data_IF_460602251615
#
_entry.id   IF_460602251615
#
_cell.length_a   1.000
_cell.length_b   1.000
_cell.length_c   1.000
_cell.angle_alpha   90.00
_cell.angle_beta   90.00
_cell.angle_gamma   90.00
#
_symmetry.space_group_name_H-M   'P 1'
#
loop_
_entity.id
_entity.type
_entity.pdbx_description
1 polymer ?
#
# COMPACT_ATOMS: atom_id res chain seq x y z
N UNK A 1 7.10 -10.72 -14.56
CA UNK A 1 5.71 -9.74 -14.23
C UNK A 1 5.31 -10.59 -12.54
N UNK A 2 4.96 -9.56 -11.81
CA UNK A 2 4.09 -9.90 -10.66
C UNK A 2 2.47 -9.83 -10.55
N UNK A 3 2.23 -8.91 -11.39
CA UNK A 3 0.33 -8.54 -11.32
C UNK A 3 0.28 -7.93 -12.77
N UNK A 4 -0.64 -8.40 -13.11
CA UNK A 4 -1.46 -8.35 -14.22
C UNK A 4 -2.88 -7.86 -13.66
N UNK A 5 -3.53 -6.62 -14.40
CA UNK A 5 -4.90 -6.21 -14.50
C UNK A 5 -5.32 -5.99 -15.79
N UNK A 6 -6.12 -7.08 -16.08
CA UNK A 6 -7.02 -7.41 -17.19
C UNK A 6 -8.43 -6.54 -16.80
N UNK A 7 -8.56 -5.06 -18.02
CA UNK A 7 -10.15 -4.75 -18.33
C UNK A 7 -10.85 -4.46 -17.09
N UNK A 8 -10.45 -4.00 -15.59
CA UNK A 8 -11.02 -4.28 -14.28
C UNK A 8 -11.97 -2.74 -14.15
N UNK A 9 -13.12 -3.10 -14.07
CA UNK A 9 -14.06 -1.83 -13.71
C UNK A 9 -14.96 -2.55 -12.26
N UNK A 10 -14.99 -0.76 -11.55
CA UNK A 10 -15.41 -1.07 -10.48
C UNK A 10 -16.55 0.37 -10.38
N UNK A 11 -17.63 0.14 -9.99
CA UNK A 11 -18.94 1.08 -9.48
C UNK A 11 -19.37 0.81 -8.28
N UNK A 12 -20.00 2.22 -7.48
CA UNK A 12 -19.81 2.44 -6.34
C UNK A 12 -21.48 3.02 -6.81
N UNK A 13 -22.51 2.87 -5.34
CA UNK A 13 -24.15 3.42 -5.51
C UNK A 13 -24.04 4.44 -4.51
N UNK A 14 -24.27 5.64 -4.52
CA UNK A 14 -24.28 6.87 -3.73
C UNK A 14 -25.75 7.18 -3.95
N UNK A 15 -26.71 6.14 -3.09
CA UNK A 15 -28.48 6.67 -3.03
C UNK A 15 -28.42 5.93 -4.63
N UNK A 16 -29.79 6.91 -4.86
CA UNK A 16 -29.69 6.36 -6.29
C UNK A 16 -28.60 7.10 -7.54
N UNK A 17 -27.92 7.20 -7.10
CA UNK A 17 -26.92 7.60 -8.07
C UNK A 17 -26.04 6.87 -8.39
N UNK A 18 -25.16 6.16 -9.44
CA UNK A 18 -24.43 4.98 -9.60
C UNK A 18 -22.84 5.66 -10.09
N UNK A 19 -21.85 5.80 -9.79
CA UNK A 19 -20.30 6.55 -10.37
C UNK A 19 -19.41 5.22 -10.83
N UNK A 20 -19.48 5.44 -11.86
CA UNK A 20 -17.80 4.40 -12.08
C UNK A 20 -16.09 4.95 -11.13
N UNK A 21 -16.02 4.11 -10.53
CA UNK A 21 -14.72 4.34 -9.97
C UNK A 21 -13.33 4.13 -10.61
N UNK A 22 -13.87 2.64 -10.90
CA UNK A 22 -12.62 2.04 -12.54
C UNK A 22 -13.44 1.73 -13.85
N UNK A 23 -12.81 1.75 -14.84
CA UNK A 23 -13.20 2.27 -16.28
C UNK A 23 -12.18 1.42 -17.05
N UNK A 24 -12.21 -0.61 -17.47
CA UNK A 24 -11.85 -1.19 -18.29
C UNK A 24 -10.11 -0.73 -17.76
N UNK A 25 -9.61 -0.47 -16.52
CA UNK A 25 -8.63 -0.36 -16.25
C UNK A 25 -7.86 -1.72 -16.18
N UNK A 26 -6.46 -1.68 -17.29
CA UNK A 26 -5.76 -3.01 -17.58
C UNK A 26 -4.31 -2.11 -17.03
N UNK A 27 -3.00 -2.74 -16.75
CA UNK A 27 -1.84 -2.19 -16.14
C UNK A 27 -1.39 -3.64 -15.67
N UNK A 28 -0.12 -3.75 -16.31
CA UNK A 28 1.00 -4.66 -15.90
C UNK A 28 2.17 -3.98 -15.10
N UNK A 29 2.29 -4.64 -13.83
CA UNK A 29 3.23 -4.82 -12.73
C UNK A 29 4.70 -5.69 -12.82
N UNK A 30 5.47 -5.09 -12.69
CA UNK A 30 6.65 -6.16 -12.75
C UNK A 30 7.35 -6.52 -11.66
N UNK A 31 8.05 -7.52 -11.12
CA UNK A 31 8.91 -7.55 -9.93
C UNK A 31 10.02 -6.89 -10.13
N UNK A 32 10.18 -5.62 -8.68
CA UNK A 32 10.68 -4.84 -8.98
C UNK A 32 10.33 -3.36 -9.23
N UNK A 33 9.45 -2.94 -9.88
CA UNK A 33 9.01 -1.88 -10.05
C UNK A 33 8.62 -1.05 -8.69
N UNK A 34 9.11 0.69 -9.20
CA UNK A 34 7.96 1.34 -8.65
C UNK A 34 7.45 2.09 -9.20
N UNK A 35 6.19 2.26 -9.16
CA UNK A 35 5.21 2.91 -10.14
C UNK A 35 4.62 3.66 -9.14
N UNK A 36 4.85 5.13 -9.69
CA UNK A 36 3.72 5.97 -9.11
C UNK A 36 2.47 6.47 -9.85
N UNK A 37 0.98 5.95 -9.26
CA UNK A 37 -0.51 6.96 -9.88
C UNK A 37 -0.30 7.64 -9.59
N UNK A 38 -0.63 9.04 -10.63
CA UNK A 38 -0.74 10.34 -10.40
C UNK A 38 -2.48 10.75 -10.75
N UNK A 39 -2.89 11.50 -10.42
CA UNK A 39 -4.04 12.19 -11.04
C UNK A 39 -4.55 12.82 -10.14
N UNK A 40 -6.02 13.61 -10.51
CA UNK A 40 -7.08 14.56 -9.37
C UNK A 40 -7.38 13.53 -8.72
N UNK A 41 -7.99 14.21 -7.27
CA UNK A 41 -8.80 13.54 -5.96
C UNK A 41 -10.30 13.14 -7.04
N UNK A 42 -10.96 11.82 -6.76
CA UNK A 42 -11.60 11.10 -7.44
C UNK A 42 -11.04 10.56 -8.14
N UNK A 43 -10.09 10.19 -8.97
CA UNK A 43 -9.56 9.84 -10.51
C UNK A 43 -9.75 8.25 -10.15
N UNK A 44 -9.88 7.38 -8.87
CA UNK A 44 -10.23 5.94 -9.42
C UNK A 44 -8.62 5.73 -8.56
N UNK A 45 -7.73 6.42 -7.75
CA UNK A 45 -6.73 6.13 -7.68
C UNK A 45 -6.41 4.98 -6.28
N UNK A 46 -6.74 5.21 -5.62
CA UNK A 46 -7.19 4.78 -4.38
C UNK A 46 -7.86 3.17 -4.57
N UNK A 47 -8.91 3.53 -5.20
CA UNK A 47 -10.06 2.14 -5.69
C UNK A 47 -9.00 1.19 -6.32
N UNK A 48 -8.22 1.47 -7.32
CA UNK A 48 -7.56 0.91 -7.91
C UNK A 48 -6.01 -0.19 -6.90
N UNK A 49 -5.63 0.79 -6.10
CA UNK A 49 -4.77 0.16 -4.95
C UNK A 49 -5.61 -1.05 -4.14
N UNK A 50 -7.06 -0.54 -4.06
CA UNK A 50 -7.66 -1.43 -3.03
C UNK A 50 -7.91 -2.99 -3.76
N UNK A 51 -8.18 -2.56 -5.44
CA UNK A 51 -8.52 -3.44 -6.13
C UNK A 51 -6.84 -4.32 -6.14
N UNK A 52 -6.29 -3.80 -6.26
CA UNK A 52 -4.68 -4.75 -6.22
C UNK A 52 -4.60 -5.65 -5.04
N UNK A 53 -4.73 -4.68 -4.24
CA UNK A 53 -4.70 -5.25 -2.70
C UNK A 53 -5.18 -6.07 -2.05
N UNK A 54 -6.54 -6.92 -3.42
CA UNK A 54 -7.61 -7.77 -2.72
C UNK A 54 -8.20 -7.17 -1.88
N UNK A 55 -8.45 -5.94 -1.76
CA UNK A 55 -9.31 -5.28 -0.05
C UNK A 55 -10.89 -5.12 -0.97
N UNK A 56 -10.83 -4.83 -2.66
CA UNK A 56 -12.22 -4.47 -3.05
C UNK A 56 -12.45 -5.00 -4.28
N UNK A 57 -13.22 -5.92 -4.49
CA UNK A 57 -13.57 -6.98 -5.67
C UNK A 57 -14.05 -6.01 -6.88
N UNK A 58 -13.50 -6.26 -7.96
CA UNK A 58 -14.02 -5.62 -9.22
C UNK A 58 -15.44 -6.24 -9.90
N UNK A 59 -16.38 -5.37 -10.47
CA UNK A 59 -17.81 -6.03 -10.89
C UNK A 59 -17.55 -6.39 -12.42
N UNK A 60 -16.33 -6.58 -13.12
CA UNK A 60 -15.91 -7.02 -14.16
C UNK A 60 -14.22 -6.86 -14.25
N UNK A 61 -13.80 -7.81 -15.27
CA UNK A 61 -12.10 -8.03 -15.20
C UNK A 61 -11.58 -8.71 -14.09
N UNK A 62 -10.06 -9.06 -14.15
CA UNK A 62 -9.45 -9.66 -13.50
C UNK A 62 -8.32 -8.83 -12.27
N UNK A 63 -7.75 -9.71 -11.91
CA UNK A 63 -6.42 -9.22 -11.11
C UNK A 63 -5.65 -10.63 -10.97
N UNK A 64 -4.77 -10.29 -11.50
CA UNK A 64 -3.63 -11.86 -11.46
C UNK A 64 -2.98 -11.60 -10.94
N UNK A 65 -2.10 -12.26 -9.75
CA UNK A 65 -0.91 -12.52 -9.02
C UNK A 65 -0.31 -13.74 -9.67
N UNK A 66 0.98 -13.29 -10.17
CA UNK A 66 1.73 -14.80 -10.65
C UNK A 66 1.17 -15.84 -11.47
N UNK A 67 -0.01 -15.37 -12.42
CA UNK A 67 -0.72 -15.61 -13.58
C UNK A 67 -2.38 -16.26 -12.51
N UNK A 68 -2.38 -16.58 -11.37
CA UNK A 68 -3.56 -16.05 -10.63
C UNK A 68 -4.62 -15.41 -10.39
N UNK A 69 -5.78 -15.56 -10.86
CA UNK A 69 -6.65 -14.45 -10.29
C UNK A 69 -7.14 -14.96 -8.33
N UNK A 70 -6.92 -13.75 -8.39
CA UNK A 70 -6.95 -13.42 -7.23
C UNK A 70 -8.76 -13.67 -6.22
N UNK A 71 -8.92 -13.09 -7.38
CA UNK A 71 -10.83 -13.01 -7.15
C UNK A 71 -11.72 -14.24 -7.17
N UNK A 72 -11.15 -15.20 -9.04
CA UNK A 72 -11.89 -15.96 -9.32
C UNK A 72 -11.56 -17.73 -8.19
N UNK A 73 -11.05 -17.00 -6.78
CA UNK A 73 -11.37 -18.32 -5.81
C UNK A 73 -12.13 -17.74 -4.87
N UNK A 74 -12.16 -19.03 -3.43
CA UNK A 74 -12.85 -18.80 -2.50
C UNK A 74 -12.06 -17.73 -1.56
N UNK A 75 -12.39 -17.10 -0.85
CA UNK A 75 -12.06 -16.08 -0.46
C UNK A 75 -10.81 -15.91 0.91
N UNK A 76 -10.44 -17.35 1.57
CA UNK A 76 -9.32 -17.82 1.61
C UNK A 76 -8.04 -17.46 0.95
N UNK A 77 -7.88 -17.23 -0.22
CA UNK A 77 -7.01 -17.62 -1.28
C UNK A 77 -6.93 -15.89 -1.29
N UNK A 78 -7.67 -15.00 -1.43
CA UNK A 78 -7.33 -13.72 -1.10
C UNK A 78 -7.50 -13.12 -0.07
N UNK A 79 -7.80 -13.81 1.45
CA UNK A 79 -6.89 -13.49 2.46
C UNK A 79 -5.30 -13.97 2.52
N UNK A 80 -5.18 -15.07 2.09
CA UNK A 80 -3.63 -15.56 1.92
C UNK A 80 -2.96 -14.59 1.49
N UNK A 81 -3.20 -14.12 0.25
CA UNK A 81 -2.52 -13.31 -0.97
C UNK A 81 -2.19 -11.88 -0.18
N UNK A 82 -3.13 -11.37 0.45
CA UNK A 82 -2.96 -10.25 1.30
C UNK A 82 -2.67 -10.05 2.36
N UNK A 83 -1.86 -11.13 3.28
CA UNK A 83 -1.31 -11.90 4.15
C UNK A 83 -0.39 -12.41 4.20
N UNK A 84 0.52 -12.51 2.91
CA UNK A 84 2.07 -13.12 2.38
C UNK A 84 2.22 -12.44 1.74
N UNK A 85 1.58 -11.38 0.72
CA UNK A 85 2.17 -11.02 -0.09
C UNK A 85 2.03 -9.08 -0.68
N UNK A 86 1.21 -8.84 0.18
CA UNK A 86 0.44 -7.19 0.25
C UNK A 86 1.04 -6.82 1.81
N UNK A 87 1.88 -5.40 1.27
CA UNK A 87 2.59 -4.58 2.27
C UNK A 87 1.47 -3.56 2.05
N UNK A 88 0.57 -2.71 3.14
CA UNK A 88 -0.55 -1.86 2.66
C UNK A 88 0.10 -0.56 3.80
N UNK A 89 0.14 0.36 2.95
CA UNK A 89 0.24 1.99 3.49
C UNK A 89 -0.98 2.91 3.17
N UNK A 90 -1.53 2.64 4.39
CA UNK A 90 -2.58 4.03 4.07
C UNK A 90 -2.76 5.42 4.59
N UNK A 91 -3.07 6.16 3.49
CA UNK A 91 -3.52 7.97 4.56
C UNK A 91 -3.65 8.38 5.35
N UNK A 92 -4.66 7.22 5.89
CA UNK A 92 -4.79 7.41 7.81
C UNK A 92 -3.72 6.15 8.38
N UNK A 93 -3.09 6.01 8.98
CA UNK A 93 -2.03 4.98 9.67
C UNK A 93 -3.04 3.86 9.88
N UNK A 94 -4.35 3.88 10.60
CA UNK A 94 -4.99 2.72 10.96
C UNK A 94 -4.29 1.53 11.99
N UNK A 95 -3.54 2.35 12.69
CA UNK A 95 -2.99 1.75 14.11
C UNK A 95 -4.33 1.12 14.73
N UNK A 96 -4.14 0.07 15.39
CA UNK A 96 -5.35 0.08 16.79
C UNK A 96 -4.48 0.70 17.59
N UNK A 97 -5.79 1.50 18.36
CA UNK A 97 -5.42 3.06 19.01
C UNK A 97 -5.08 2.09 20.63
N UNK A 98 -5.25 1.12 20.73
CA UNK A 98 -5.30 0.00 22.29
C UNK A 98 -4.46 -0.71 21.95
N UNK A 99 -3.51 -0.80 20.97
CA UNK A 99 -2.06 -1.82 20.97
C UNK A 99 -1.46 -0.16 20.91
N UNK A 100 0.16 -0.62 21.86
CA UNK A 100 1.41 -0.22 21.91
C UNK A 100 2.13 -0.36 20.06
N UNK A 101 2.78 0.44 19.72
CA UNK A 101 3.75 0.19 18.39
C UNK A 101 4.10 -0.72 18.08
N UNK A 102 4.53 -1.59 18.95
CA UNK A 102 4.92 -3.20 18.99
C UNK A 102 3.84 -4.14 18.49
N UNK A 103 3.26 -3.82 19.40
CA UNK A 103 2.06 -4.84 19.59
C UNK A 103 1.05 -4.37 17.88
N UNK A 104 1.12 -3.50 17.56
CA UNK A 104 0.40 -3.17 16.15
C UNK A 104 1.44 -3.79 14.63
N UNK A 105 2.91 -3.70 15.40
CA UNK A 105 3.90 -4.57 14.06
C UNK A 105 3.56 -6.02 14.20
N UNK A 106 3.21 -6.63 15.07
CA UNK A 106 2.95 -8.09 15.65
C UNK A 106 1.79 -8.22 14.94
N UNK A 107 0.85 -7.60 14.54
CA UNK A 107 -0.52 -7.73 13.94
C UNK A 107 -0.16 -8.78 12.63
N UNK A 108 1.11 -7.82 11.65
CA UNK A 108 1.57 -8.62 10.40
C UNK A 108 2.01 -9.65 10.80
N UNK A 109 3.16 -9.98 11.82
CA UNK A 109 3.84 -10.86 12.13
C UNK A 109 3.32 -12.50 11.90
N UNK A 110 3.12 -12.73 10.70
CA UNK A 110 2.59 -14.21 10.72
C UNK A 110 3.37 -15.31 10.73
N UNK A 111 4.86 -15.32 10.56
CA UNK A 111 6.11 -15.95 11.21
C UNK A 111 6.38 -15.26 11.75
N UNK A 112 7.67 -16.72 12.85
CA UNK A 112 8.74 -16.49 14.33
C UNK A 112 9.65 -15.42 13.25
N UNK A 113 10.36 -15.59 12.51
CA UNK A 113 11.67 -14.70 11.44
C UNK A 113 11.00 -13.00 11.61
N UNK A 114 9.55 -12.74 11.51
CA UNK A 114 9.35 -11.43 11.25
C UNK A 114 9.13 -11.24 12.46
N UNK A 115 8.77 -11.87 13.72
CA UNK A 115 8.78 -11.03 15.14
C UNK A 115 10.22 -11.11 15.85
N UNK A 116 11.33 -11.58 15.29
CA UNK A 116 12.58 -11.79 15.74
C UNK A 116 13.22 -10.45 14.81
N UNK A 117 12.90 -9.87 13.63
CA UNK A 117 13.22 -8.86 12.68
C UNK A 117 12.47 -7.19 12.98
N UNK A 118 11.54 -7.46 14.18
CA UNK A 118 10.89 -6.12 14.69
C UNK A 118 11.52 -5.44 15.12
N UNK A 119 12.65 -5.41 15.97
CA UNK A 119 13.48 -4.88 16.84
C UNK A 119 14.41 -4.01 15.60
N UNK A 120 14.90 -4.46 14.58
CA UNK A 120 16.11 -3.94 13.66
C UNK A 120 15.32 -2.66 12.99
N UNK A 121 13.68 -3.11 12.63
CA UNK A 121 12.81 -2.05 12.02
C UNK A 121 12.82 -1.43 12.88
N UNK A 122 12.53 -1.56 14.05
CA UNK A 122 12.07 0.00 14.93
C UNK A 122 13.44 0.87 15.08
N UNK A 123 14.56 0.22 15.05
CA UNK A 123 15.45 1.26 14.77
C UNK A 123 16.24 1.90 14.33
N UNK A 124 16.36 1.31 12.44
CA UNK A 124 15.97 1.68 11.33
C UNK A 124 14.86 2.75 11.27
N UNK A 125 13.53 2.94 11.74
CA UNK A 125 12.76 3.70 11.88
C UNK A 125 12.91 4.44 12.71
N UNK A 126 13.70 5.00 13.92
CA UNK A 126 13.73 5.44 15.15
C UNK A 126 12.95 5.61 15.80
N UNK A 127 11.91 4.06 16.21
CA UNK A 127 11.13 4.11 16.81
C UNK A 127 11.61 3.10 17.95
N UNK A 128 12.77 2.92 18.62
CA UNK A 128 13.07 1.84 19.91
C UNK A 128 12.64 2.51 21.15
N UNK A 129 12.58 3.96 21.40
CA UNK A 129 12.03 4.24 22.43
C UNK A 129 10.70 4.64 22.50
N UNK A 130 9.85 4.50 21.07
CA UNK A 130 8.36 4.30 21.16
C UNK A 130 7.83 3.15 21.29
N UNK A 131 8.15 1.73 20.63
CA UNK A 131 7.65 0.59 20.87
C UNK A 131 6.71 0.23 22.10
N UNK A 132 6.76 0.58 23.54
CA UNK A 132 5.62 0.82 24.06
C UNK A 132 4.87 1.55 23.98
N UNK A 133 4.79 2.74 23.28
CA UNK A 133 3.88 3.69 23.37
C UNK A 133 2.64 3.43 22.59
N UNK A 134 1.51 4.27 22.85
CA UNK A 134 0.33 3.91 22.38
C UNK A 134 0.23 4.99 21.05
N UNK A 135 -0.61 4.99 19.93
CA UNK A 135 -1.12 5.91 19.06
C UNK A 135 -1.37 7.39 19.10
N UNK A 136 -2.16 7.41 19.94
CA UNK A 136 -2.20 8.29 20.47
C UNK A 136 -1.39 9.62 21.40
N UNK A 137 -0.11 8.90 21.59
CA UNK A 137 1.49 9.38 22.56
C UNK A 137 2.20 9.98 21.04
N UNK A 138 1.75 9.44 19.91
CA UNK A 138 3.17 9.28 18.99
C UNK A 138 2.38 10.32 17.86
N UNK A 139 4.08 11.43 17.85
CA UNK A 139 3.71 12.26 16.18
C UNK A 139 3.31 11.53 15.01
N UNK A 140 2.57 12.47 14.45
CA UNK A 140 2.23 12.28 13.04
C UNK A 140 3.05 11.65 12.10
N UNK A 141 4.58 11.46 12.61
CA UNK A 141 5.79 11.04 11.62
C UNK A 141 6.11 9.83 12.33
N UNK A 142 5.72 9.62 13.54
CA UNK A 142 6.15 8.43 14.03
C UNK A 142 4.79 7.30 13.70
N UNK A 143 3.96 7.37 13.78
CA UNK A 143 2.51 6.76 13.26
C UNK A 143 2.67 6.49 11.96
N UNK A 144 3.33 7.35 11.31
CA UNK A 144 3.93 7.06 9.77
C UNK A 144 4.90 5.62 9.57
N UNK A 145 5.55 5.87 10.46
CA UNK A 145 6.47 5.42 10.24
C UNK A 145 6.27 3.86 11.48
N UNK A 146 5.52 3.56 12.03
CA UNK A 146 4.86 2.50 12.58
C UNK A 146 4.40 1.93 11.74
N UNK A 147 3.28 2.41 10.97
CA UNK A 147 2.51 2.43 9.93
C UNK A 147 3.28 1.37 8.54
N UNK A 148 4.27 2.08 8.55
CA UNK A 148 5.45 1.61 7.52
C UNK A 148 5.99 0.17 8.31
N UNK A 149 6.67 0.25 8.75
CA UNK A 149 6.82 -1.40 9.92
C UNK A 149 5.94 -1.99 9.79
N UNK A 150 4.58 -1.62 10.33
CA UNK A 150 3.63 -3.11 9.60
C UNK A 150 3.69 -3.36 8.49
N UNK A 151 3.20 -2.75 7.38
CA UNK A 151 3.04 -2.81 6.53
C UNK A 151 4.51 -4.10 5.51
N UNK A 152 5.75 -3.83 6.24
CA UNK A 152 6.70 -4.36 5.39
C UNK A 152 7.20 -5.36 6.55
N UNK A 153 6.86 -5.70 7.21
CA UNK A 153 7.53 -6.64 8.78
C UNK A 153 7.63 -8.11 7.86
N UNK A 154 6.08 -8.36 7.54
CA UNK A 154 6.41 -9.63 6.92
C UNK A 154 7.28 -9.81 5.27
N UNK A 155 7.74 -9.14 5.17
CA UNK A 155 8.75 -9.06 3.69
C UNK A 155 7.39 -8.76 2.62
N UNK A 156 6.38 -8.26 2.11
CA UNK A 156 5.81 -8.52 1.21
C UNK A 156 6.68 -8.53 -0.08
N UNK A 157 5.88 -9.44 -1.24
CA UNK A 157 6.17 -9.09 -2.83
C UNK A 157 6.06 -7.48 -2.95
N UNK A 158 4.97 -7.11 -2.89
CA UNK A 158 4.32 -5.42 -3.43
C UNK A 158 4.08 -4.71 -1.97
N UNK A 159 4.53 -3.67 -2.32
CA UNK A 159 4.19 -2.78 -1.16
C UNK A 159 2.67 -1.51 -1.72
N UNK A 160 1.83 -1.41 -1.45
CA UNK A 160 0.58 -0.79 -1.54
C UNK A 160 0.68 0.74 -0.84
N UNK A 161 0.91 1.77 -1.26
CA UNK A 161 1.10 3.36 -0.48
C UNK A 161 0.12 4.29 -1.06
N UNK A 162 -1.17 4.53 -0.56
CA UNK A 162 -1.88 5.44 -0.83
C UNK A 162 -1.81 6.89 -0.13
N UNK A 163 -1.10 7.52 -0.42
CA UNK A 163 -0.88 8.85 -0.04
C UNK A 163 0.20 8.96 1.07
N UNK A 164 1.06 8.11 1.46
CA UNK A 164 1.33 7.77 2.49
C UNK A 164 2.49 9.48 3.10
N UNK A 165 2.56 10.57 2.10
CA UNK A 165 3.47 11.22 2.87
C UNK A 165 2.54 12.94 3.07
N UNK A 166 0.71 12.92 2.84
CA UNK A 166 -0.03 13.20 2.59
C UNK A 166 -0.36 14.58 3.94
N UNK A 167 0.39 13.72 5.03
CA UNK A 167 -0.31 14.21 6.75
C UNK A 167 1.43 14.70 7.34
N UNK A 168 2.14 14.64 6.66
CA UNK A 168 3.87 14.77 6.94
C UNK A 168 4.03 15.96 6.74
N UNK A 169 5.41 17.18 7.71
CA UNK A 169 5.86 18.16 7.21
C UNK A 169 7.54 17.46 6.28
N UNK A 170 7.91 18.43 5.66
CA UNK A 170 8.77 17.96 4.33
C UNK A 170 9.70 17.16 5.34
N UNK A 171 10.07 17.32 5.95
CA UNK A 171 10.91 16.29 6.70
C UNK A 171 10.89 15.25 7.04
N UNK A 172 9.91 14.56 7.70
CA UNK A 172 9.27 13.10 7.78
C UNK A 172 8.51 12.88 6.57
N UNK A 173 8.48 13.79 6.01
CA UNK A 173 8.03 12.96 3.94
C UNK A 173 8.91 12.56 3.77
N UNK A 174 10.46 12.94 3.30
CA UNK A 174 11.82 13.13 3.05
C UNK A 174 12.21 11.78 3.69
N UNK A 175 12.47 11.54 5.42
CA UNK A 175 12.18 10.31 6.07
C UNK A 175 11.73 8.90 5.80
N UNK A 176 10.35 9.31 5.31
CA UNK A 176 9.61 8.06 5.20
C UNK A 176 9.69 7.43 3.81
N UNK A 177 9.76 8.50 2.69
CA UNK A 177 10.24 8.14 1.20
C UNK A 177 11.27 7.42 0.86
N UNK A 178 12.76 8.07 2.31
CA UNK A 178 13.95 6.85 1.87
C UNK A 178 14.21 5.70 2.43
N UNK A 179 13.06 5.44 3.39
CA UNK A 179 12.54 3.74 4.06
C UNK A 179 11.71 3.16 2.59
N UNK A 180 11.09 3.73 1.93
CA UNK A 180 10.26 2.86 0.84
C UNK A 180 11.61 2.84 -0.69
N UNK A 181 12.15 4.16 -0.32
CA UNK A 181 13.23 3.79 -1.69
C UNK A 181 14.20 2.51 -0.91
N UNK A 182 14.63 2.57 0.18
CA UNK A 182 15.47 1.38 0.64
C UNK A 182 14.41 -0.12 0.31
N UNK A 183 13.47 0.06 0.98
CA UNK A 183 12.89 -1.18 0.70
C UNK A 183 12.72 -1.43 -1.22
N UNK A 184 12.87 -1.13 -1.65
CA UNK A 184 12.80 -0.66 -3.19
C UNK A 184 14.04 -1.67 -3.78
N UNK A 185 15.13 -0.97 -3.37
CA UNK A 185 16.02 -1.26 -3.80
C UNK A 185 17.18 -2.78 -3.10
N UNK A 186 16.14 -3.00 -2.16
CA UNK A 186 16.48 -4.68 -1.52
C UNK A 186 15.41 -5.12 -2.72
N UNK A 187 14.93 -4.82 -3.46
CA UNK A 187 13.87 -5.59 -4.71
C UNK A 187 12.39 -5.74 -4.16
N UNK A 188 11.84 -5.00 -3.39
CA UNK A 188 10.75 -4.72 -3.19
C UNK A 188 10.15 -4.45 -4.62
N UNK A 189 8.81 -4.83 -4.88
CA UNK A 189 7.95 -3.76 -5.42
C UNK A 189 6.78 -2.67 -4.86
N UNK A 190 6.97 -1.75 -5.59
CA UNK A 190 6.19 -0.62 -5.00
C UNK A 190 4.77 0.39 -5.89
N UNK A 191 3.60 0.50 -5.50
CA UNK A 191 2.76 0.83 -6.23
C UNK A 191 2.44 2.00 -4.98
N UNK A 192 3.16 3.50 -5.29
CA UNK A 192 2.73 4.67 -4.69
C UNK A 192 1.65 5.05 -5.76
N UNK A 193 0.40 5.90 -4.85
CA UNK A 193 -0.63 6.81 -5.18
C UNK A 193 -0.41 8.18 -4.45
N UNK A 194 0.65 9.40 -5.07
CA UNK A 194 0.60 10.41 -4.54
C UNK A 194 0.64 11.45 -5.85
N UNK A 195 0.47 12.77 -4.68
CA UNK A 195 0.12 14.20 -5.80
C UNK A 195 2.05 14.96 -5.72
N UNK A 196 2.86 14.51 -4.26
CA UNK A 196 3.71 15.10 -3.31
C UNK A 196 4.97 14.53 -5.13
N UNK A 197 5.43 15.47 -4.98
CA UNK A 197 6.65 15.30 -6.06
C UNK A 197 7.93 14.84 -5.29
N UNK A 198 7.79 14.94 -4.43
CA UNK A 198 8.81 14.46 -3.07
C UNK A 198 8.78 12.74 -3.19
N UNK A 199 7.26 12.15 -3.24
CA UNK A 199 7.06 10.71 -3.44
C UNK A 199 7.32 10.26 -4.50
N UNK A 200 6.80 10.97 -5.65
CA UNK A 200 7.23 10.59 -6.89
C UNK A 200 8.79 10.18 -7.47
N UNK A 201 9.57 10.92 -6.77
CA UNK A 201 10.75 11.16 -7.23
C UNK A 201 11.51 9.67 -7.85
N UNK A 202 11.14 9.14 -6.94
CA UNK A 202 11.97 7.70 -6.89
C UNK A 202 10.93 6.39 -7.78
N UNK A 203 10.12 7.15 -8.01
CA UNK A 203 9.60 6.32 -9.27
C UNK A 203 10.32 5.74 -10.15
N UNK A 204 10.37 4.84 -10.64
CA UNK A 204 11.17 4.13 -12.19
C UNK A 204 10.23 4.03 -13.17
N UNK A 205 8.39 4.28 -12.53
CA UNK A 205 7.38 4.07 -13.81
C UNK A 205 6.30 5.34 -13.34
N UNK A 206 5.71 5.91 -14.39
CA UNK A 206 4.92 6.93 -14.11
C UNK A 206 3.51 6.37 -14.76
N UNK A 207 2.18 6.46 -13.84
CA UNK A 207 0.89 6.34 -14.99
C UNK A 207 -0.09 7.61 -14.15
N UNK A 208 -0.45 8.10 -15.02
CA UNK A 208 -2.01 9.28 -15.06
C UNK A 208 -3.37 7.99 -14.77
N UNK A 209 -4.28 8.63 -13.55
CA UNK A 209 -5.46 8.23 -13.80
C UNK A 209 -6.49 9.58 -14.25
N UNK A 210 -7.56 9.24 -15.02
CA UNK A 210 -8.69 10.68 -14.58
C UNK A 210 -9.67 9.63 -15.05
N UNK A 211 -10.83 10.05 -14.31
CA UNK A 211 -12.05 9.38 -14.77
C UNK A 211 -12.40 7.72 -14.28
N UNK A 212 -11.81 7.27 -13.64
CA UNK A 212 -11.90 5.73 -13.42
C UNK A 212 -10.46 5.03 -14.88
N UNK A 213 -10.02 5.85 -15.81
CA UNK A 213 -8.78 4.97 -16.49
C UNK A 213 -7.85 5.63 -16.62
N UNK A 214 -6.70 5.01 -17.05
CA UNK A 214 -5.44 5.16 -16.87
C UNK A 214 -5.01 6.28 -18.40
N UNK A 215 -4.67 7.40 -18.20
CA UNK A 215 -4.24 8.10 -19.34
C UNK A 215 -2.98 8.20 -20.10
N UNK A 216 -2.50 8.88 -20.69
CA UNK A 216 -1.29 8.56 -20.87
C UNK A 216 -1.01 9.54 -21.04
#
# INVERSE_FOLDING_TARGET
MILEINNITKRYKKGSEEFTALDGVSLRIEKGDYLAVAGASGAGKSTLLNAIGGLIHPDSGEVLYNGKDIYNQKSVVTDEYRKKHIGFMFQQFHLMPYLTVIENVKLACYEKRHIDNIYSYLERCSLTGMKNKYPYELSVGEKQRAAFIRAIISAPDLLLADEPTGNLDPGNSAALMSLVEEYHIKGGTVVLVSHDPLSVKYATRRITMAKGRIVL
#
